data_IF_634561376993
#
_entry.id   IF_634561376993
#
_cell.length_a   1.000
_cell.length_b   1.000
_cell.length_c   1.000
_cell.angle_alpha   90.00
_cell.angle_beta   90.00
_cell.angle_gamma   90.00
#
_symmetry.space_group_name_H-M   'P 1'
#
loop_
_entity.id
_entity.type
_entity.pdbx_description
1 polymer ?
#
# COMPACT_ATOMS: atom_id res chain seq x y z
N UNK A 1 9.76 18.63 -19.03
CA UNK A 1 8.90 18.47 -19.93
C UNK A 1 8.54 16.82 -20.75
N UNK A 2 7.74 16.47 -20.64
CA UNK A 2 7.46 15.36 -21.06
C UNK A 2 6.58 15.20 -22.02
N UNK A 3 6.87 14.57 -23.40
CA UNK A 3 5.91 14.66 -24.85
C UNK A 3 5.67 12.87 -25.20
N UNK A 4 4.70 13.11 -25.41
CA UNK A 4 4.71 11.79 -26.52
C UNK A 4 4.77 12.04 -27.95
N UNK A 5 5.98 10.92 -28.74
CA UNK A 5 6.50 11.22 -29.63
C UNK A 5 5.39 10.61 -30.85
N UNK A 6 5.11 9.40 -30.45
CA UNK A 6 4.54 8.39 -31.68
C UNK A 6 3.64 7.70 -30.98
N UNK A 7 1.97 7.38 -31.22
CA UNK A 7 1.04 6.98 -30.54
C UNK A 7 0.18 6.31 -31.87
N UNK A 8 -0.31 4.87 -32.29
CA UNK A 8 -1.46 4.67 -33.19
C UNK A 8 -2.95 5.23 -32.17
N UNK A 9 -3.68 6.28 -33.26
CA UNK A 9 -5.15 6.77 -33.14
C UNK A 9 -5.99 5.37 -32.89
N UNK A 10 -5.75 4.39 -33.77
CA UNK A 10 -6.35 3.08 -33.71
C UNK A 10 -6.06 1.76 -33.50
N UNK A 11 -6.29 0.66 -32.78
CA UNK A 11 -5.51 -0.36 -33.10
C UNK A 11 -6.48 -1.31 -32.50
N UNK A 12 -6.21 -2.59 -32.80
CA UNK A 12 -7.42 -3.72 -32.37
C UNK A 12 -7.20 -4.24 -31.08
N UNK A 13 -8.53 -4.70 -30.25
CA UNK A 13 -8.51 -5.31 -29.35
C UNK A 13 -7.28 -6.94 -29.54
N UNK A 14 -6.52 -7.02 -28.20
CA UNK A 14 -5.47 -7.92 -28.07
C UNK A 14 -4.34 -7.99 -28.97
N UNK A 15 -4.24 -6.38 -29.96
CA UNK A 15 -2.74 -6.42 -30.69
C UNK A 15 -2.33 -5.50 -30.00
N UNK A 16 -0.55 -5.79 -29.78
CA UNK A 16 0.72 -5.32 -29.07
C UNK A 16 0.78 -3.86 -29.73
N UNK A 17 0.70 -2.71 -29.47
CA UNK A 17 1.53 -1.51 -29.87
C UNK A 17 2.57 -0.89 -28.85
N UNK A 18 3.21 -0.06 -29.65
CA UNK A 18 4.05 0.77 -28.80
C UNK A 18 3.97 2.16 -29.18
N UNK A 19 4.13 3.01 -27.82
CA UNK A 19 3.99 4.11 -27.43
C UNK A 19 5.69 4.62 -27.32
N UNK A 20 5.81 6.14 -28.12
CA UNK A 20 7.12 6.36 -27.99
C UNK A 20 7.27 7.53 -27.33
N UNK A 21 8.10 8.56 -26.72
CA UNK A 21 7.93 9.58 -26.11
C UNK A 21 9.17 10.24 -25.60
N UNK A 22 9.44 11.51 -25.22
CA UNK A 22 10.54 12.07 -24.92
C UNK A 22 10.08 12.89 -23.92
N UNK A 23 11.17 13.01 -23.03
CA UNK A 23 11.10 13.83 -21.82
C UNK A 23 12.69 14.39 -21.76
N UNK A 24 12.74 15.72 -21.00
CA UNK A 24 14.25 15.94 -20.86
C UNK A 24 15.29 15.07 -20.06
N UNK A 25 16.38 15.63 -20.69
CA UNK A 25 17.57 14.45 -20.41
C UNK A 25 17.65 14.27 -19.02
N UNK A 26 17.83 15.34 -18.61
CA UNK A 26 17.65 15.81 -16.86
C UNK A 26 16.80 15.00 -15.87
N UNK A 27 15.73 14.09 -16.59
CA UNK A 27 14.78 13.28 -16.47
C UNK A 27 15.35 11.61 -16.46
N UNK A 28 16.31 11.59 -17.20
CA UNK A 28 16.86 9.90 -16.67
C UNK A 28 17.10 9.39 -15.79
N UNK A 29 16.56 8.23 -15.40
CA UNK A 29 16.26 7.10 -14.77
C UNK A 29 15.27 7.45 -14.07
N UNK A 30 14.44 8.50 -14.07
CA UNK A 30 13.10 8.49 -13.63
C UNK A 30 11.86 7.68 -14.55
N UNK A 31 11.02 6.99 -13.46
CA UNK A 31 9.44 6.31 -14.17
C UNK A 31 8.93 7.23 -14.74
N UNK A 32 8.46 6.87 -16.32
CA UNK A 32 7.22 7.30 -17.25
C UNK A 32 6.00 6.45 -16.32
N UNK A 33 4.98 7.00 -15.42
CA UNK A 33 3.58 6.34 -15.08
C UNK A 33 2.82 6.68 -16.19
N UNK A 34 1.84 5.44 -16.62
CA UNK A 34 0.91 5.46 -17.06
C UNK A 34 -0.31 5.18 -16.56
N UNK A 35 -1.54 6.51 -16.47
CA UNK A 35 -2.67 5.62 -15.97
C UNK A 35 -3.56 5.68 -17.77
N UNK A 36 -4.88 5.26 -17.33
CA UNK A 36 -5.94 4.54 -18.42
C UNK A 36 -7.08 4.83 -17.21
N UNK A 37 -7.85 6.03 -18.37
CA UNK A 37 -9.45 6.31 -17.99
C UNK A 37 -9.57 6.68 -16.64
N UNK A 38 -8.33 7.58 -16.29
CA UNK A 38 -8.78 8.15 -15.03
C UNK A 38 -8.53 6.93 -13.57
N UNK A 39 -8.15 5.64 -13.76
CA UNK A 39 -8.34 4.42 -13.36
C UNK A 39 -7.37 3.54 -13.01
N UNK A 40 -6.82 3.07 -14.10
CA UNK A 40 -5.98 2.14 -14.14
C UNK A 40 -4.23 2.88 -13.89
N UNK A 41 -3.58 2.75 -13.04
CA UNK A 41 -2.28 2.48 -13.19
C UNK A 41 -1.18 1.31 -13.89
N UNK A 42 -0.81 1.34 -15.13
CA UNK A 42 -0.45 0.01 -15.62
C UNK A 42 1.01 -0.02 -15.06
N UNK A 43 2.19 -0.71 -15.88
CA UNK A 43 3.33 -0.41 -15.26
C UNK A 43 4.45 0.65 -16.14
N UNK A 44 4.93 1.18 -15.67
CA UNK A 44 5.68 2.20 -16.10
C UNK A 44 6.76 1.85 -16.87
N UNK A 45 8.18 2.86 -17.15
CA UNK A 45 8.62 2.48 -17.97
C UNK A 45 9.96 3.74 -17.29
N UNK A 46 11.36 3.81 -18.14
CA UNK A 46 12.12 4.45 -17.26
C UNK A 46 12.56 5.01 -18.63
N UNK A 47 12.73 6.45 -18.31
CA UNK A 47 13.56 7.52 -19.06
C UNK A 47 15.18 7.27 -19.39
N UNK A 48 15.24 7.12 -20.71
CA UNK A 48 16.84 6.69 -21.12
C UNK A 48 17.75 8.23 -21.31
N UNK A 49 18.84 7.84 -21.24
CA UNK A 49 19.99 8.80 -20.92
C UNK A 49 19.78 9.90 -21.97
N UNK A 50 19.51 9.51 -23.45
CA UNK A 50 19.29 10.47 -24.03
C UNK A 50 17.08 11.34 -24.51
N UNK A 51 16.74 10.82 -23.20
CA UNK A 51 15.81 11.25 -22.57
C UNK A 51 14.54 10.51 -23.33
N UNK A 52 14.39 9.52 -24.23
CA UNK A 52 13.77 8.57 -24.93
C UNK A 52 12.71 7.89 -23.85
N UNK A 53 11.73 7.27 -23.95
CA UNK A 53 10.86 6.44 -23.09
C UNK A 53 10.15 6.04 -24.40
N UNK A 54 10.09 4.57 -23.80
CA UNK A 54 8.95 3.87 -24.59
C UNK A 54 8.30 2.63 -23.88
N UNK A 55 6.69 2.75 -24.38
CA UNK A 55 5.75 1.59 -23.56
C UNK A 55 5.10 0.46 -24.36
N UNK A 56 5.27 -0.81 -24.03
CA UNK A 56 4.29 -1.28 -25.39
C UNK A 56 3.42 -1.78 -24.25
N UNK A 57 2.35 -1.95 -24.95
CA UNK A 57 1.00 -1.72 -24.31
C UNK A 57 -0.01 -2.87 -24.94
N UNK A 58 -0.97 -3.42 -24.96
CA UNK A 58 -2.32 -3.54 -25.61
C UNK A 58 -3.30 -3.52 -24.50
N UNK A 59 -4.97 -3.25 -25.20
CA UNK A 59 -6.15 -3.10 -24.86
C UNK A 59 -6.86 -4.58 -24.85
N UNK A 60 -7.87 -5.05 -24.15
CA UNK A 60 -8.82 -6.20 -24.24
C UNK A 60 -9.99 -5.72 -24.11
N UNK A 61 -10.27 -4.68 -24.31
CA UNK A 61 -11.59 -4.13 -24.42
C UNK A 61 -11.81 -2.97 -25.69
N UNK A 62 -12.72 -2.94 -26.46
CA UNK A 62 -12.97 -1.78 -27.70
C UNK A 62 -13.73 -0.50 -27.17
N UNK A 63 -13.30 0.63 -27.58
CA UNK A 63 -13.83 1.69 -26.99
C UNK A 63 -12.94 2.72 -26.99
N UNK A 64 -13.10 3.99 -26.70
CA UNK A 64 -11.86 5.41 -26.31
C UNK A 64 -11.23 4.84 -25.00
N UNK A 65 -9.77 5.02 -25.24
CA UNK A 65 -9.36 5.07 -23.85
C UNK A 65 -8.41 6.37 -23.80
N UNK A 66 -8.27 6.88 -22.93
CA UNK A 66 -7.58 8.28 -22.40
C UNK A 66 -6.31 8.00 -21.62
N UNK A 67 -5.60 8.28 -22.32
CA UNK A 67 -4.09 7.68 -21.87
C UNK A 67 -3.35 9.16 -20.82
N UNK A 68 -2.70 9.02 -19.77
CA UNK A 68 -2.12 10.15 -19.30
C UNK A 68 -0.99 9.46 -18.81
N UNK A 69 0.33 10.11 -19.25
CA UNK A 69 1.51 9.71 -19.00
C UNK A 69 2.76 10.77 -18.48
N UNK A 70 2.80 11.10 -16.69
CA UNK A 70 3.61 11.42 -16.31
C UNK A 70 4.93 11.02 -15.23
N UNK A 71 5.59 12.27 -15.06
CA UNK A 71 6.85 12.12 -14.32
C UNK A 71 6.68 13.70 -13.41
N UNK A 72 6.60 12.64 -11.69
CA UNK A 72 6.85 14.14 -11.49
C UNK A 72 5.17 14.40 -11.40
N UNK A 73 5.36 16.12 -11.44
CA UNK A 73 3.75 16.73 -11.80
C UNK A 73 3.78 16.97 -13.00
N UNK A 74 4.68 16.89 -13.88
CA UNK A 74 4.58 17.15 -15.46
C UNK A 74 3.82 15.90 -15.83
N UNK A 75 2.42 15.95 -16.57
CA UNK A 75 1.78 14.99 -17.59
C UNK A 75 1.28 15.55 -19.32
N UNK A 76 1.15 14.07 -19.72
CA UNK A 76 0.94 14.55 -21.20
C UNK A 76 -0.37 13.41 -20.81
N UNK A 77 -1.36 14.14 -22.29
CA UNK A 77 -2.58 13.34 -22.30
C UNK A 77 -2.98 12.85 -24.19
N UNK A 78 -3.42 11.83 -24.31
CA UNK A 78 -3.76 10.91 -25.30
C UNK A 78 -5.08 10.21 -25.34
N UNK A 79 -5.56 9.96 -26.73
CA UNK A 79 -6.56 9.06 -26.52
C UNK A 79 -6.44 8.18 -27.92
N UNK A 80 -7.14 6.60 -27.42
CA UNK A 80 -6.68 5.80 -28.82
C UNK A 80 -7.98 5.11 -28.98
N UNK A 81 -8.34 4.89 -30.02
CA UNK A 81 -9.55 4.16 -30.03
C UNK A 81 -9.34 2.40 -30.13
N UNK A 82 -9.77 1.81 -29.47
CA UNK A 82 -9.57 0.03 -29.75
C UNK A 82 -10.67 -0.55 -30.13
N UNK A 83 -10.69 -0.82 -31.38
CA UNK A 83 -11.91 -1.43 -32.35
C UNK A 83 -11.67 -2.85 -32.14
N UNK A 84 -12.99 -3.31 -32.37
CA UNK A 84 -13.13 -5.51 -32.31
C UNK A 84 -11.74 -5.50 -33.11
N UNK A 85 -11.54 -7.18 -32.73
CA UNK A 85 -10.71 -8.14 -33.84
C UNK A 85 -11.75 -8.35 -34.35
N UNK A 86 -11.22 -8.69 -35.81
CA UNK A 86 -12.29 -9.29 -36.66
C UNK A 86 -12.38 -11.11 -36.14
N UNK A 87 -13.85 -11.48 -35.94
CA UNK A 87 -13.80 -12.96 -35.47
C UNK A 87 -13.79 -13.93 -36.42
N UNK A 88 -12.25 -14.81 -35.57
CA UNK A 88 -13.29 -16.47 -35.55
C UNK A 88 -14.99 -16.63 -35.19
N UNK A 89 -15.79 -17.64 -35.68
CA UNK A 89 -16.94 -17.67 -35.32
C UNK A 89 -16.31 -18.67 -34.30
N UNK A 90 -16.75 -19.61 -33.40
CA UNK A 90 -16.53 -20.84 -32.55
C UNK A 90 -18.18 -20.82 -32.31
N UNK A 91 -19.42 -20.90 -32.69
CA UNK A 91 -20.11 -21.61 -32.34
C UNK A 91 -20.59 -22.43 -31.18
N UNK A 92 -19.43 -22.97 -30.27
CA UNK A 92 -19.75 -24.10 -29.59
C UNK A 92 -18.88 -23.70 -28.30
N UNK A 93 -17.64 -22.94 -28.28
CA UNK A 93 -17.28 -22.46 -27.13
C UNK A 93 -17.77 -21.99 -26.07
N UNK A 94 -17.59 -22.62 -24.92
CA UNK A 94 -18.19 -22.24 -23.18
C UNK A 94 -16.81 -22.25 -22.39
N UNK A 95 -16.63 -20.70 -21.75
CA UNK A 95 -15.94 -20.65 -20.66
C UNK A 95 -16.88 -20.33 -19.14
N UNK A 96 -16.38 -20.40 -18.32
CA UNK A 96 -16.53 -20.87 -16.63
C UNK A 96 -15.57 -20.07 -16.25
N UNK A 97 -15.84 -19.65 -14.79
CA UNK A 97 -15.30 -19.44 -13.53
C UNK A 97 -15.66 -20.30 -12.71
N UNK A 98 -14.71 -20.70 -11.88
CA UNK A 98 -14.83 -21.36 -10.59
C UNK A 98 -14.87 -20.14 -9.19
N UNK A 99 -16.16 -19.74 -8.75
CA UNK A 99 -15.82 -19.41 -7.68
C UNK A 99 -14.90 -19.43 -6.96
N UNK A 100 -14.17 -19.26 -6.34
CA UNK A 100 -13.16 -19.47 -5.16
C UNK A 100 -13.61 -19.89 -3.90
N UNK A 101 -13.61 -20.75 -2.98
CA UNK A 101 -14.16 -21.33 -1.72
C UNK A 101 -13.41 -20.47 -0.72
N UNK A 102 -11.93 -20.44 -0.46
CA UNK A 102 -11.39 -19.32 0.17
C UNK A 102 -11.18 -17.98 -0.30
N UNK A 103 -11.70 -17.86 1.34
CA UNK A 103 -10.87 -16.22 1.30
C UNK A 103 -9.89 -15.48 0.81
N UNK A 104 -10.24 -14.47 -0.27
CA UNK A 104 -9.25 -13.58 -1.01
C UNK A 104 -8.68 -12.45 -0.29
N UNK A 105 -7.53 -12.58 -0.02
CA UNK A 105 -6.71 -11.64 -0.07
C UNK A 105 -5.70 -10.28 -0.30
N UNK A 106 -5.54 -9.11 -0.11
CA UNK A 106 -4.41 -9.22 -0.74
C UNK A 106 -3.37 -9.56 -0.25
N UNK A 107 -2.14 -9.10 -1.53
CA UNK A 107 -0.96 -9.66 -1.30
C UNK A 107 -0.61 -10.97 -0.91
N UNK A 108 -1.32 -12.01 -1.39
CA UNK A 108 -1.53 -13.76 -1.68
C UNK A 108 -2.10 -14.08 -2.83
N UNK A 109 -0.78 -14.37 -3.03
CA UNK A 109 -1.10 -15.61 -4.65
C UNK A 109 -2.25 -16.26 -4.51
N UNK A 110 -3.35 -16.21 -4.90
CA UNK A 110 -4.07 -17.54 -5.36
C UNK A 110 -4.59 -18.11 -6.63
N UNK A 111 -5.09 -18.93 -6.65
CA UNK A 111 -5.28 -19.71 -8.64
C UNK A 111 -7.24 -19.11 -8.94
N UNK A 112 -7.20 -18.93 -9.45
CA UNK A 112 -8.57 -18.44 -10.35
C UNK A 112 -8.26 -19.75 -11.28
N UNK A 113 -9.48 -20.66 -11.75
CA UNK A 113 -9.41 -21.47 -12.45
C UNK A 113 -11.06 -21.57 -13.16
N UNK A 114 -11.42 -22.72 -14.07
CA UNK A 114 -12.48 -22.31 -15.06
C UNK A 114 -12.73 -23.77 -15.99
N UNK A 115 -13.61 -23.88 -16.83
CA UNK A 115 -13.67 -24.57 -17.52
C UNK A 115 -13.64 -23.99 -19.31
N UNK A 116 -13.53 -24.19 -20.47
CA UNK A 116 -13.16 -23.83 -21.67
C UNK A 116 -13.57 -24.70 -22.33
N UNK A 117 -14.93 -25.07 -22.73
CA UNK A 117 -15.22 -26.49 -23.45
C UNK A 117 -15.49 -25.60 -25.07
N UNK A 118 -15.00 -26.67 -25.62
CA UNK A 118 -14.72 -26.31 -27.04
C UNK A 118 -13.13 -25.41 -27.45
N UNK A 119 -12.32 -25.19 -26.72
CA UNK A 119 -11.25 -24.62 -27.03
C UNK A 119 -10.29 -25.62 -27.31
N UNK A 120 -8.93 -25.53 -28.22
CA UNK A 120 -7.68 -26.51 -28.34
C UNK A 120 -7.23 -26.22 -27.18
N UNK A 121 -6.70 -27.57 -26.83
CA UNK A 121 -5.06 -27.34 -25.86
C UNK A 121 -4.11 -26.57 -26.29
N UNK A 122 -3.81 -25.69 -25.36
CA UNK A 122 -2.60 -25.09 -25.25
C UNK A 122 -3.08 -23.53 -26.15
N UNK A 123 -4.46 -23.18 -26.36
CA UNK A 123 -5.37 -22.10 -26.65
C UNK A 123 -5.27 -20.59 -25.82
N UNK A 124 -4.68 -19.58 -25.83
CA UNK A 124 -4.80 -18.86 -24.42
C UNK A 124 -5.91 -17.82 -24.52
N UNK A 125 -6.18 -17.54 -23.12
CA UNK A 125 -6.99 -17.10 -23.05
C UNK A 125 -6.89 -15.82 -21.90
N UNK A 126 -7.60 -15.04 -22.01
CA UNK A 126 -7.24 -13.42 -21.43
C UNK A 126 -8.04 -13.46 -20.06
N UNK A 127 -6.88 -13.30 -18.98
CA UNK A 127 -8.09 -12.77 -17.34
C UNK A 127 -8.05 -11.68 -17.20
N UNK A 128 -8.78 -10.83 -17.05
CA UNK A 128 -9.06 -9.11 -16.53
C UNK A 128 -9.81 -9.13 -15.60
N UNK A 129 -8.89 -8.17 -14.36
CA UNK A 129 -10.31 -7.32 -13.41
C UNK A 129 -10.55 -6.14 -14.13
N UNK A 130 -11.76 -5.83 -13.42
CA UNK A 130 -12.63 -4.56 -13.59
C UNK A 130 -12.46 -3.84 -15.01
N UNK A 131 -12.46 -4.99 -15.95
CA UNK A 131 -12.49 -4.79 -17.54
C UNK A 131 -10.83 -4.15 -17.93
N UNK A 132 -10.23 -3.45 -17.47
CA UNK A 132 -9.41 -3.07 -18.49
C UNK A 132 -8.04 -3.61 -17.31
N UNK A 133 -8.23 -4.42 -16.79
CA UNK A 133 -6.39 -4.78 -15.79
C UNK A 133 -6.65 -6.15 -16.35
N UNK A 134 -5.29 -6.72 -17.18
CA UNK A 134 -4.89 -7.87 -17.49
C UNK A 134 -4.34 -8.78 -16.13
N UNK A 135 -4.71 -9.81 -15.53
CA UNK A 135 -4.28 -10.21 -14.56
C UNK A 135 -3.44 -11.47 -14.87
N UNK A 136 -3.65 -12.23 -16.58
CA UNK A 136 -2.72 -13.98 -16.89
C UNK A 136 -3.49 -13.72 -17.85
N UNK A 137 -2.69 -14.35 -18.40
CA UNK A 137 -2.88 -15.52 -19.94
C UNK A 137 -2.91 -17.12 -19.93
N UNK A 138 -3.85 -17.61 -19.29
CA UNK A 138 -3.78 -18.84 -19.08
C UNK A 138 -4.14 -19.39 -20.22
N UNK A 139 -3.26 -20.80 -20.90
CA UNK A 139 -3.46 -21.61 -21.96
C UNK A 139 -4.46 -22.86 -21.50
N UNK A 140 -5.13 -23.10 -22.17
CA UNK A 140 -6.11 -24.40 -21.97
C UNK A 140 -5.71 -25.58 -22.08
N UNK A 141 -5.72 -26.25 -20.83
CA UNK A 141 -5.51 -27.68 -21.13
C UNK A 141 -6.44 -28.62 -20.51
N UNK A 142 -6.78 -29.94 -21.17
CA UNK A 142 -7.89 -31.13 -20.99
C UNK A 142 -9.42 -30.06 -21.16
N UNK A 143 -9.45 -29.04 -21.83
CA UNK A 143 -10.71 -28.39 -21.75
C UNK A 143 -10.62 -27.57 -20.24
N UNK A 144 -9.98 -27.37 -19.60
CA UNK A 144 -10.18 -26.14 -18.56
C UNK A 144 -8.41 -25.41 -18.78
N UNK A 145 -8.77 -24.05 -17.46
CA UNK A 145 -7.95 -23.22 -17.25
C UNK A 145 -7.64 -22.74 -15.96
N UNK A 146 -6.44 -22.32 -15.53
CA UNK A 146 -6.14 -21.79 -14.23
C UNK A 146 -4.83 -20.89 -14.65
N UNK A 147 -5.12 -20.06 -13.21
CA UNK A 147 -4.15 -18.80 -13.67
C UNK A 147 -4.18 -18.49 -12.27
N UNK A 148 -2.40 -18.06 -11.71
CA UNK A 148 -2.11 -17.33 -10.40
C UNK A 148 -2.75 -16.04 -9.88
N UNK A 149 -2.85 -15.44 -9.29
CA UNK A 149 -3.66 -14.20 -9.52
C UNK A 149 -3.24 -13.41 -8.28
N UNK A 150 -2.76 -12.11 -8.16
CA UNK A 150 -2.76 -11.47 -7.21
C UNK A 150 -2.97 -9.42 -7.24
N UNK A 151 -3.68 -9.70 -6.07
CA UNK A 151 -4.52 -7.88 -5.94
C UNK A 151 -3.85 -7.72 -4.79
N UNK A 152 -3.83 -6.53 -4.99
CA UNK A 152 -2.77 -5.01 -4.24
C UNK A 152 -4.06 -4.33 -3.53
N UNK A 153 -4.70 -4.21 -3.90
CA UNK A 153 -5.79 -3.21 -3.53
C UNK A 153 -7.60 -4.15 -2.86
N UNK A 154 -8.22 -4.13 -2.40
CA UNK A 154 -8.80 -4.76 -1.08
C UNK A 154 -10.39 -3.93 -1.62
N UNK A 155 -11.50 -5.02 -2.12
CA UNK A 155 -12.64 -4.26 -2.64
C UNK A 155 -13.15 -5.45 -3.24
N UNK A 156 -14.69 -5.34 -3.96
CA UNK A 156 -15.38 -5.53 -4.77
C UNK A 156 -14.37 -5.52 -6.45
N UNK A 157 -13.82 -7.05 -6.66
CA UNK A 157 -13.74 -6.87 -8.14
C UNK A 157 -14.28 -7.60 -9.43
N UNK A 158 -14.61 -7.11 -10.51
CA UNK A 158 -14.95 -8.02 -11.50
C UNK A 158 -14.18 -8.74 -12.29
N UNK A 159 -14.00 -9.69 -11.98
CA UNK A 159 -13.11 -10.55 -13.09
C UNK A 159 -13.96 -11.37 -14.28
N UNK A 160 -12.93 -11.55 -15.08
CA UNK A 160 -13.87 -11.81 -16.78
C UNK A 160 -12.48 -12.51 -17.35
N UNK A 161 -13.08 -13.66 -17.55
CA UNK A 161 -12.07 -14.55 -18.68
C UNK A 161 -12.52 -14.50 -19.91
N UNK A 162 -11.64 -14.76 -20.92
CA UNK A 162 -11.94 -14.29 -22.49
C UNK A 162 -11.56 -15.19 -23.28
N UNK A 163 -11.81 -15.50 -24.18
CA UNK A 163 -11.50 -16.29 -25.63
C UNK A 163 -11.64 -15.36 -26.78
N UNK A 164 -12.85 -14.96 -27.10
CA UNK A 164 -12.82 -13.96 -28.00
C UNK A 164 -14.13 -12.84 -27.28
N UNK A 165 -14.64 -11.92 -27.88
CA UNK A 165 -15.17 -10.83 -27.31
C UNK A 165 -16.94 -11.04 -27.24
N UNK A 166 -17.27 -12.34 -27.86
CA UNK A 166 -18.66 -13.00 -27.52
C UNK A 166 -18.36 -14.24 -26.29
N UNK A 167 -17.19 -14.65 -25.91
CA UNK A 167 -17.37 -15.71 -25.60
C UNK A 167 -16.54 -15.13 -23.91
N UNK A 168 -17.05 -14.76 -22.43
CA UNK A 168 -16.83 -14.02 -21.78
C UNK A 168 -17.76 -15.03 -20.22
N UNK A 169 -16.76 -14.93 -19.54
CA UNK A 169 -17.53 -15.45 -18.30
C UNK A 169 -16.98 -14.31 -17.56
N UNK A 170 -17.43 -14.04 -16.07
CA UNK A 170 -18.02 -13.11 -15.57
C UNK A 170 -17.63 -13.88 -13.64
N UNK A 171 -17.08 -13.39 -13.00
CA UNK A 171 -17.33 -13.50 -11.33
C UNK A 171 -16.90 -12.16 -10.69
N UNK A 172 -17.43 -12.02 -9.73
CA UNK A 172 -17.37 -10.90 -8.92
C UNK A 172 -16.53 -11.90 -7.46
N UNK A 173 -15.40 -10.87 -7.12
CA UNK A 173 -14.79 -11.44 -6.33
C UNK A 173 -14.85 -9.94 -4.72
N UNK A 174 -14.92 -10.82 -3.81
CA UNK A 174 -14.50 -9.60 -2.60
C UNK A 174 -13.54 -10.15 -1.98
N UNK A 175 -12.32 -9.34 -2.43
CA UNK A 175 -11.11 -9.10 -1.82
C UNK A 175 -10.97 -8.20 -0.64
N UNK A 176 -10.64 -8.61 0.16
CA UNK A 176 -10.25 -8.61 1.84
C UNK A 176 -8.85 -8.13 1.97
N UNK A 177 -8.34 -6.91 2.66
CA UNK A 177 -7.53 -6.78 3.50
C UNK A 177 -6.56 -7.66 4.01
N UNK A 178 -4.95 -8.19 3.05
CA UNK A 178 -4.41 -8.69 3.75
C UNK A 178 -4.10 -9.08 5.60
N UNK A 179 -4.51 -10.01 5.91
CA UNK A 179 -4.48 -9.87 7.26
C UNK A 179 -2.82 -10.07 7.81
N UNK A 180 -2.63 -8.77 7.77
CA UNK A 180 -1.12 -9.00 9.09
C UNK A 180 -1.33 -9.24 10.24
N UNK A 181 -0.63 -10.60 10.30
CA UNK A 181 -0.09 -10.84 11.88
C UNK A 181 0.57 -10.22 12.59
N UNK A 182 -0.66 -9.56 13.41
CA UNK A 182 0.16 -8.26 14.76
C UNK A 182 0.57 -9.10 15.36
N UNK A 183 1.45 -9.41 15.77
CA UNK A 183 2.55 -9.66 16.95
C UNK A 183 2.39 -8.95 18.03
N UNK A 184 1.60 -8.69 18.78
CA UNK A 184 2.23 -8.17 19.86
C UNK A 184 2.91 -8.76 20.96
N UNK A 185 3.84 -8.01 21.34
CA UNK A 185 4.95 -8.79 22.86
C UNK A 185 4.23 -7.99 23.99
N UNK A 186 3.71 -9.00 25.02
CA UNK A 186 3.48 -8.07 26.44
C UNK A 186 4.85 -6.84 26.58
N UNK A 187 4.06 -6.18 27.70
CA UNK A 187 5.28 -5.43 28.29
C UNK A 187 5.96 -6.39 29.42
N UNK A 188 5.21 -7.49 29.61
CA UNK A 188 5.73 -8.27 30.76
C UNK A 188 6.80 -8.80 30.30
N UNK A 189 7.30 -9.25 28.95
CA UNK A 189 8.02 -9.48 28.08
C UNK A 189 9.67 -9.31 28.27
N UNK A 190 9.84 -7.97 28.41
CA UNK A 190 10.96 -6.98 28.74
C UNK A 190 11.01 -6.66 29.87
N UNK A 191 10.17 -6.13 30.22
CA UNK A 191 10.07 -5.38 32.55
C UNK A 191 9.45 -6.27 32.47
N UNK A 192 9.40 -6.60 33.90
CA UNK A 192 8.65 -7.02 35.20
C UNK A 192 7.32 -5.90 36.04
N UNK A 193 7.80 -4.45 35.59
CA UNK A 193 7.20 -3.55 36.21
C UNK A 193 6.38 -2.79 35.36
N UNK A 194 5.21 -2.63 35.91
CA UNK A 194 4.04 -1.76 35.23
C UNK A 194 4.40 -0.44 35.26
N UNK A 195 3.47 -0.01 34.49
CA UNK A 195 3.37 1.92 34.03
C UNK A 195 3.29 2.13 35.16
N UNK A 196 4.06 3.10 35.67
CA UNK A 196 4.31 3.94 37.00
C UNK A 196 2.62 4.53 37.52
N UNK A 197 1.98 4.35 38.76
CA UNK A 197 0.47 4.46 38.72
C UNK A 197 0.38 6.19 39.05
N UNK A 198 1.19 6.94 39.55
CA UNK A 198 1.77 8.56 39.05
C UNK A 198 1.80 9.24 37.67
N UNK A 199 1.25 8.26 36.53
CA UNK A 199 1.35 9.06 35.20
C UNK A 199 0.00 9.48 34.99
N UNK A 200 -0.29 10.15 34.37
CA UNK A 200 -1.51 10.39 34.12
C UNK A 200 -2.68 9.98 33.27
N UNK A 201 -4.10 9.86 33.34
CA UNK A 201 -4.68 8.79 32.86
C UNK A 201 -4.97 9.61 31.45
N UNK A 202 -4.98 8.56 30.29
CA UNK A 202 -5.48 9.00 28.94
C UNK A 202 -6.91 7.89 28.97
N UNK A 203 -7.95 8.97 29.18
CA UNK A 203 -9.42 8.56 29.10
C UNK A 203 -9.72 7.82 27.75
N UNK A 204 -9.60 8.84 26.82
CA UNK A 204 -9.81 8.18 25.39
C UNK A 204 -8.10 8.92 24.11
N UNK A 205 -7.85 8.27 23.44
CA UNK A 205 -6.95 8.33 22.30
C UNK A 205 -7.96 9.46 21.72
N UNK A 206 -7.47 10.61 21.18
CA UNK A 206 -7.81 11.65 20.15
C UNK A 206 -6.99 11.10 18.51
N UNK A 207 -5.75 10.36 18.88
CA UNK A 207 -4.89 10.89 17.89
C UNK A 207 -3.54 9.50 17.79
N UNK A 208 -3.31 9.13 17.19
CA UNK A 208 -2.08 8.50 16.85
C UNK A 208 -0.92 9.14 16.41
N UNK A 209 0.45 9.68 17.48
CA UNK A 209 1.29 10.28 17.09
C UNK A 209 2.80 9.39 16.47
N UNK A 210 3.37 9.61 15.41
CA UNK A 210 4.10 8.48 14.98
C UNK A 210 5.50 9.43 14.95
N UNK A 211 6.50 8.14 15.62
CA UNK A 211 7.89 8.71 15.91
C UNK A 211 8.82 7.48 15.67
N UNK A 212 9.85 7.68 15.38
CA UNK A 212 11.39 6.90 15.16
C UNK A 212 11.81 6.93 16.60
N UNK A 213 12.58 6.17 16.86
CA UNK A 213 13.62 5.70 18.14
C UNK A 213 14.94 6.81 18.39
N UNK A 214 15.37 7.30 16.60
CA UNK A 214 16.57 7.57 16.71
C UNK A 214 17.75 6.98 17.14
N UNK A 215 17.38 5.35 17.36
CA UNK A 215 18.52 4.78 17.40
C UNK A 215 19.20 3.97 16.43
N UNK A 216 20.39 3.33 16.57
CA UNK A 216 20.63 2.29 15.19
C UNK A 216 19.62 1.52 15.36
N UNK A 217 19.21 1.05 14.19
CA UNK A 217 18.48 0.04 13.75
C UNK A 217 18.84 -1.60 13.98
N UNK A 218 18.64 -2.31 14.93
CA UNK A 218 19.34 -4.02 14.84
C UNK A 218 18.50 -4.46 13.31
N UNK A 219 18.91 -6.00 13.64
CA UNK A 219 18.53 -7.11 12.66
C UNK A 219 16.79 -6.99 12.38
N UNK A 220 16.66 -7.28 11.50
CA UNK A 220 15.03 -7.53 11.03
C UNK A 220 14.77 -9.27 11.44
N UNK A 221 15.90 -9.98 11.10
CA UNK A 221 16.23 -11.03 11.97
C UNK A 221 16.39 -11.35 13.60
N UNK A 222 16.25 -10.35 14.15
CA UNK A 222 16.67 -10.65 15.41
C UNK A 222 16.34 -11.03 16.45
N UNK A 223 16.12 -11.72 17.58
CA UNK A 223 15.44 -12.40 18.46
C UNK A 223 14.56 -11.51 19.28
N UNK A 224 13.67 -11.79 19.94
CA UNK A 224 12.77 -11.62 20.86
C UNK A 224 13.34 -10.97 21.76
N UNK A 225 14.59 -11.59 22.12
CA UNK A 225 15.49 -11.58 23.25
C UNK A 225 16.24 -9.94 23.56
N UNK A 226 16.55 -9.88 22.57
CA UNK A 226 17.85 -8.82 21.24
C UNK A 226 16.57 -7.97 21.55
N UNK A 227 15.29 -7.80 20.66
CA UNK A 227 14.64 -6.31 20.97
C UNK A 227 14.01 -6.30 22.16
N UNK A 228 13.57 -7.03 23.44
CA UNK A 228 13.45 -7.08 24.51
C UNK A 228 14.30 -5.69 24.87
N UNK A 229 15.78 -6.35 24.85
CA UNK A 229 16.91 -5.57 25.25
C UNK A 229 17.09 -3.60 24.90
N UNK A 230 16.32 -3.79 23.47
CA UNK A 230 16.50 -2.51 22.83
C UNK A 230 15.11 -1.90 23.40
N UNK A 231 14.74 -2.65 23.45
CA UNK A 231 13.06 -1.91 24.70
C UNK A 231 13.71 -1.15 26.08
N UNK A 232 14.72 -2.16 26.81
CA UNK A 232 15.06 -1.71 28.12
C UNK A 232 15.95 -0.76 28.01
N UNK A 233 16.72 -0.46 26.39
CA UNK A 233 17.13 0.59 26.27
C UNK A 233 16.55 1.82 26.11
N UNK A 234 15.97 1.93 24.89
CA UNK A 234 14.35 3.50 25.32
C UNK A 234 13.95 3.43 26.31
N UNK A 235 13.59 2.98 27.08
CA UNK A 235 13.41 2.95 28.43
C UNK A 235 14.71 3.64 29.17
N UNK A 236 15.88 3.45 29.19
CA UNK A 236 16.89 3.76 30.25
C UNK A 236 17.01 5.53 29.59
N UNK A 237 17.37 5.62 28.09
CA UNK A 237 17.39 6.57 27.37
C UNK A 237 16.22 7.73 27.83
N UNK A 238 14.84 7.22 27.99
CA UNK A 238 14.14 8.28 28.57
C UNK A 238 14.04 8.38 30.20
N UNK A 239 14.41 7.56 31.23
CA UNK A 239 14.65 8.15 32.28
C UNK A 239 15.42 9.02 32.32
N UNK A 240 16.49 8.51 32.02
CA UNK A 240 18.20 9.69 31.82
C UNK A 240 17.54 10.68 31.13
N UNK A 241 16.45 11.44 30.89
CA UNK A 241 15.98 12.62 30.08
C UNK A 241 14.57 12.97 31.04
N UNK A 242 14.92 12.44 32.76
CA UNK A 242 13.80 12.69 33.91
C UNK A 242 12.40 11.89 33.35
N UNK A 243 12.24 11.56 31.93
CA UNK A 243 10.74 10.64 32.01
C UNK A 243 10.79 9.27 33.02
N UNK A 244 9.35 9.63 33.55
CA UNK A 244 9.01 8.46 34.60
C UNK A 244 8.91 7.18 33.85
N UNK A 245 9.32 6.75 32.90
CA UNK A 245 8.96 5.67 32.50
C UNK A 245 9.28 5.93 30.55
N UNK A 246 9.35 4.49 29.59
CA UNK A 246 9.22 4.65 28.10
C UNK A 246 8.07 6.01 27.76
N UNK A 247 8.55 7.11 26.41
CA UNK A 247 7.19 7.52 26.01
C UNK A 247 6.00 6.91 25.38
N UNK A 248 6.75 6.07 24.73
CA UNK A 248 5.73 5.26 23.74
C UNK A 248 5.35 4.46 24.27
N UNK A 249 3.93 4.50 23.82
CA UNK A 249 2.86 3.40 23.85
C UNK A 249 3.04 2.06 23.32
N UNK A 250 3.75 2.17 22.15
CA UNK A 250 4.21 0.68 20.98
C UNK A 250 5.42 1.24 20.35
N UNK A 251 6.14 0.01 20.51
CA UNK A 251 7.38 0.33 19.03
C UNK A 251 7.64 -1.19 18.75
N UNK A 252 7.78 -0.55 17.25
CA UNK A 252 7.43 -1.81 16.16
C UNK A 252 8.96 -1.74 16.00
N UNK A 253 9.28 -3.18 16.12
CA UNK A 253 11.03 -3.35 15.14
C UNK A 253 10.81 -3.66 13.77
N UNK A 254 12.34 -3.72 13.63
CA UNK A 254 12.26 -4.06 11.89
C UNK A 254 11.68 -5.40 11.65
N UNK A 255 11.65 -6.19 12.80
CA UNK A 255 11.12 -7.61 12.37
C UNK A 255 9.24 -7.48 12.17
N UNK A 256 8.66 -6.66 12.87
CA UNK A 256 7.58 -6.36 12.54
C UNK A 256 6.68 -6.58 13.93
N UNK A 257 7.55 -7.22 14.79
CA UNK A 257 7.17 -6.94 16.23
C UNK A 257 6.80 -5.71 16.86
N UNK A 258 5.94 -5.68 17.54
CA UNK A 258 4.94 -4.71 18.46
C UNK A 258 5.10 -4.99 19.69
N UNK A 259 5.67 -3.95 19.96
CA UNK A 259 6.30 -4.65 21.77
C UNK A 259 5.11 -3.19 22.60
N UNK A 260 4.36 -3.59 23.42
CA UNK A 260 3.62 -2.66 24.52
C UNK A 260 4.77 -2.23 25.54
N UNK A 261 4.90 -0.66 24.92
CA UNK A 261 5.60 0.21 26.15
C UNK A 261 4.41 0.69 27.37
N UNK A 262 4.36 1.79 27.10
CA UNK A 262 3.33 2.38 28.41
C UNK A 262 1.74 2.03 27.88
N UNK A 263 1.17 1.87 29.56
CA UNK A 263 -0.49 1.25 29.02
C UNK A 263 -0.73 2.55 28.17
N UNK A 264 -1.92 1.95 27.54
CA UNK A 264 -2.67 2.91 26.77
C UNK A 264 -3.44 3.59 27.83
N UNK A 265 -3.86 3.80 28.75
CA UNK A 265 -4.68 4.04 29.43
C UNK A 265 -3.97 4.96 30.48
N UNK A 266 -2.66 5.43 30.10
CA UNK A 266 -1.78 6.21 31.04
C UNK A 266 -1.18 7.29 29.75
N UNK A 267 -1.52 8.50 29.92
CA UNK A 267 -0.22 9.56 28.99
C UNK A 267 0.63 9.22 28.48
N UNK A 268 0.78 9.08 27.32
CA UNK A 268 2.32 9.15 26.81
C UNK A 268 3.44 10.24 27.63
N UNK A 269 4.61 10.07 26.91
CA UNK A 269 5.50 11.23 27.25
C UNK A 269 6.04 11.68 25.70
N UNK A 270 5.82 11.37 24.50
CA UNK A 270 6.04 11.59 23.07
C UNK A 270 5.56 13.02 22.32
N UNK A 271 4.88 13.64 22.81
CA UNK A 271 4.56 15.02 22.39
C UNK A 271 4.35 15.80 23.42
N UNK A 272 3.75 17.02 22.85
CA UNK A 272 4.06 18.24 23.72
C UNK A 272 2.36 17.82 24.57
N UNK A 273 1.16 17.38 24.10
CA UNK A 273 0.06 17.53 24.31
C UNK A 273 -0.26 16.36 25.20
N UNK A 274 0.43 15.09 24.50
CA UNK A 274 0.31 13.60 24.66
C UNK A 274 -1.59 13.48 25.19
N UNK A 275 -2.10 14.06 24.07
CA UNK A 275 -3.32 13.43 23.90
C UNK A 275 -3.97 12.49 23.08
N UNK A 276 -3.29 11.52 22.60
CA UNK A 276 -2.97 10.40 21.90
C UNK A 276 -2.28 9.53 22.62
N UNK A 277 -2.03 8.20 21.51
CA UNK A 277 -1.01 7.17 21.52
C UNK A 277 0.32 7.70 20.76
N UNK A 278 1.62 7.55 20.95
CA UNK A 278 2.36 7.61 20.33
C UNK A 278 2.96 6.10 20.48
N UNK A 279 3.43 5.89 18.84
CA UNK A 279 4.06 4.63 18.32
C UNK A 279 5.37 5.03 18.18
N UNK A 280 6.64 4.34 18.02
CA UNK A 280 7.62 4.45 17.31
C UNK A 280 8.10 3.47 16.60
N UNK A 281 8.91 3.80 15.28
CA UNK A 281 9.48 2.67 14.76
C UNK A 281 10.92 2.82 15.51
N UNK A 282 11.55 1.37 15.60
CA UNK A 282 12.68 1.34 16.00
C UNK A 282 14.09 1.25 14.64
N UNK A 283 14.81 2.80 14.85
CA UNK A 283 15.82 2.89 14.16
C UNK A 283 15.90 3.96 14.12
N UNK A 284 16.47 5.25 12.71
CA UNK A 284 16.73 6.45 12.85
C UNK A 284 15.97 6.64 10.99
N UNK A 285 15.40 7.08 10.89
CA UNK A 285 14.28 6.96 9.58
C UNK A 285 14.64 8.41 9.06
N UNK A 286 15.36 9.17 9.27
CA UNK A 286 15.71 10.59 8.43
C UNK A 286 16.29 10.46 7.03
N UNK A 287 17.11 9.11 6.57
CA UNK A 287 16.96 9.35 5.13
C UNK A 287 17.14 7.48 4.24
N UNK A 288 16.89 6.70 5.35
CA UNK A 288 16.66 5.76 5.17
C UNK A 288 14.86 5.05 5.15
N UNK A 289 14.35 4.33 4.48
CA UNK A 289 13.08 3.77 4.73
C UNK A 289 12.76 2.95 5.41
N UNK A 290 11.27 3.01 6.56
CA UNK A 290 11.14 1.94 7.49
C UNK A 290 10.88 0.19 6.15
N UNK A 291 11.27 -0.80 6.16
CA UNK A 291 10.98 -1.70 5.84
C UNK A 291 9.44 -2.34 5.64
N UNK A 292 9.04 -2.87 5.22
CA UNK A 292 7.38 -3.45 4.04
C UNK A 292 7.12 -4.06 5.94
N UNK A 293 7.54 -4.92 6.89
CA UNK A 293 7.19 -5.39 7.58
C UNK A 293 7.42 -4.48 8.68
N UNK A 294 8.00 -3.60 9.19
CA UNK A 294 7.89 -2.21 9.88
C UNK A 294 5.90 -1.60 9.63
N UNK A 295 5.97 -1.27 8.32
CA UNK A 295 4.69 -0.61 7.54
C UNK A 295 3.79 -1.45 7.76
N UNK A 296 3.56 -2.59 7.16
CA UNK A 296 2.54 -3.51 7.86
C UNK A 296 2.18 -3.46 9.01
N UNK A 297 3.11 -3.95 10.40
CA UNK A 297 2.67 -4.12 11.58
C UNK A 297 2.12 -2.64 11.36
N UNK A 298 2.36 -1.74 11.11
CA UNK A 298 1.97 0.10 11.65
C UNK A 298 0.83 0.03 11.26
N UNK A 299 0.36 -0.45 10.08
CA UNK A 299 -1.05 -0.29 9.49
C UNK A 299 -1.87 -1.02 9.89
N UNK A 300 -1.78 -2.50 10.65
CA UNK A 300 -2.08 -3.47 10.99
C UNK A 300 -2.71 -3.02 12.43
N UNK A 301 -1.41 -2.28 13.66
CA UNK A 301 -1.89 -1.20 14.79
C UNK A 301 -2.65 -0.26 14.86
N UNK A 302 -1.94 0.40 13.83
CA UNK A 302 -2.87 1.98 14.14
C UNK A 302 -4.80 1.51 14.24
N UNK A 303 -4.68 0.49 12.61
CA UNK A 303 -6.69 0.05 12.56
C UNK A 303 -6.91 -0.40 13.87
N UNK A 304 -6.30 -1.52 14.46
CA UNK A 304 -6.59 -1.98 15.96
C UNK A 304 -6.96 -0.81 16.76
N UNK A 305 -6.29 -0.30 16.98
CA UNK A 305 -6.38 1.15 18.34
C UNK A 305 -7.22 2.28 17.44
N UNK A 306 -7.32 2.45 16.63
CA UNK A 306 -8.36 3.54 15.86
C UNK A 306 -9.41 2.57 16.29
N UNK A 307 -9.75 1.42 15.60
CA UNK A 307 -11.46 1.03 16.64
C UNK A 307 -11.32 1.12 17.88
N UNK A 308 -10.60 0.60 18.36
CA UNK A 308 -10.39 0.78 20.28
C UNK A 308 -11.11 2.02 20.86
N UNK A 309 -10.20 2.92 19.91
CA UNK A 309 -10.15 4.54 20.38
C UNK A 309 -11.91 5.52 19.90
N UNK A 310 -12.54 4.59 18.96
CA UNK A 310 -13.22 5.14 18.04
C UNK A 310 -12.95 6.61 17.36
N UNK A 311 -11.88 5.87 16.98
CA UNK A 311 -11.18 6.92 16.01
C UNK A 311 -11.67 6.59 14.40
N UNK A 312 -12.87 7.08 13.41
CA UNK A 312 -13.57 6.54 12.16
C UNK A 312 -12.73 7.32 11.02
N UNK A 313 -11.87 8.44 11.32
CA UNK A 313 -11.35 9.26 10.39
C UNK A 313 -10.00 9.34 10.81
N UNK A 314 -9.11 9.11 9.73
CA UNK A 314 -7.73 9.19 9.65
C UNK A 314 -7.45 10.55 9.03
N UNK A 315 -7.73 10.30 8.05
CA UNK A 315 -7.07 11.52 6.63
C UNK A 315 -7.71 12.79 6.90
N UNK A 316 -9.02 12.73 7.40
CA UNK A 316 -9.38 14.50 7.51
C UNK A 316 -8.36 15.27 7.97
N UNK A 317 -8.39 16.56 7.96
CA UNK A 317 -7.21 17.28 9.10
C UNK A 317 -8.89 17.89 10.09
N UNK A 318 -8.24 18.15 11.26
CA UNK A 318 -8.93 18.21 12.69
C UNK A 318 -7.98 19.38 13.03
N UNK A 319 -8.79 20.51 13.74
CA UNK A 319 -8.08 21.25 14.66
C UNK A 319 -7.17 20.63 15.15
N UNK A 320 -5.80 20.45 15.59
CA UNK A 320 -4.98 20.11 16.50
C UNK A 320 -3.50 20.95 16.83
N UNK A 321 -3.65 20.91 18.77
CA UNK A 321 -2.79 21.61 18.95
C UNK A 321 -1.21 21.59 18.20
N UNK A 322 -0.73 22.57 18.15
CA UNK A 322 1.45 22.42 18.39
C UNK A 322 1.91 23.08 19.13
N UNK A 323 3.47 22.73 18.96
CA UNK A 323 4.05 23.27 20.18
C UNK A 323 4.75 24.72 19.42
N UNK A 324 4.72 24.91 18.18
CA UNK A 324 4.75 26.69 17.38
C UNK A 324 4.00 27.42 16.77
N UNK A 325 3.08 26.80 16.46
CA UNK A 325 1.89 26.83 15.37
C UNK A 325 0.79 27.13 15.82
N UNK A 326 0.65 27.12 17.45
CA UNK A 326 -0.72 27.11 17.91
C UNK A 326 -1.82 25.97 17.07
N UNK A 327 -3.12 26.27 16.85
CA UNK A 327 -4.17 24.91 16.46
C UNK A 327 -3.69 24.97 14.87
N UNK A 328 -3.33 23.83 14.26
CA UNK A 328 -3.03 23.58 12.88
C UNK A 328 -4.03 22.45 12.05
N UNK A 329 -4.63 22.19 11.18
CA UNK A 329 -5.39 21.42 10.42
C UNK A 329 -4.43 19.77 10.15
N UNK A 330 -4.38 18.82 11.66
CA UNK A 330 -3.86 17.86 11.06
C UNK A 330 -4.90 16.55 11.12
N UNK A 331 -4.26 15.79 10.16
CA UNK A 331 -4.97 14.08 10.12
C UNK A 331 -4.90 13.64 11.37
N UNK A 332 -5.25 12.63 11.87
CA UNK A 332 -5.51 12.25 13.51
C UNK A 332 -4.44 11.15 13.68
N UNK A 333 -4.01 10.43 12.48
CA UNK A 333 -2.41 10.12 12.38
C UNK A 333 -1.61 10.84 11.79
N UNK A 334 -0.91 11.57 12.65
CA UNK A 334 -0.12 12.46 12.01
C UNK A 334 1.67 12.31 12.69
N UNK A 335 3.13 12.60 12.08
CA UNK A 335 3.95 12.80 12.58
C UNK A 335 4.19 13.43 13.75
N UNK A 336 5.28 12.90 14.53
CA UNK A 336 5.76 14.32 15.85
C UNK A 336 6.13 15.22 15.33
N UNK A 337 6.91 15.71 13.88
CA UNK A 337 7.36 16.90 13.47
C UNK A 337 6.05 17.58 13.15
N UNK A 338 4.72 16.96 13.05
CA UNK A 338 3.61 18.00 12.59
C UNK A 338 3.21 18.49 13.79
N UNK A 339 3.51 18.56 14.86
CA UNK A 339 3.18 18.83 16.38
C UNK A 339 4.50 19.72 17.18
N UNK A 340 5.58 19.55 16.86
CA UNK A 340 6.65 20.12 17.54
C UNK A 340 7.76 19.87 16.44
N UNK A 341 8.22 20.80 16.43
CA UNK A 341 9.92 21.10 15.57
C UNK A 341 10.90 19.92 15.97
N UNK A 342 10.89 19.37 15.22
CA UNK A 342 11.78 17.99 15.62
C UNK A 342 11.75 17.26 13.99
N UNK A 343 13.18 16.67 13.20
CA UNK A 343 13.09 15.56 12.30
C UNK A 343 12.10 14.23 12.76
N UNK A 344 11.85 14.14 14.13
CA UNK A 344 11.33 13.07 13.83
C UNK A 344 9.95 12.68 13.14
N UNK A 345 9.11 11.71 12.91
CA UNK A 345 9.90 10.50 12.57
C UNK A 345 11.26 10.08 11.51
N UNK A 346 11.03 10.98 10.77
CA UNK A 346 12.27 11.31 9.49
C UNK A 346 12.05 12.15 8.95
N UNK A 347 12.28 11.91 7.60
CA UNK A 347 12.12 12.70 6.33
C UNK A 347 11.07 13.63 6.59
N UNK A 348 11.00 14.86 5.66
CA UNK A 348 10.23 15.75 5.35
C UNK A 348 9.02 14.84 5.36
N UNK A 349 7.56 15.61 5.86
CA UNK A 349 6.61 14.97 5.44
C UNK A 349 6.12 13.69 6.15
N UNK A 350 7.19 12.73 6.49
CA UNK A 350 7.17 11.45 7.02
C UNK A 350 7.36 10.63 6.13
N UNK A 351 7.72 10.87 4.82
CA UNK A 351 7.95 9.93 3.42
C UNK A 351 9.05 9.17 3.85
N UNK A 352 9.55 8.51 4.70
CA UNK A 352 10.55 7.65 4.89
C UNK A 352 9.80 6.90 6.25
N UNK A 353 8.94 7.05 6.79
CA UNK A 353 7.98 6.38 7.38
C UNK A 353 6.81 6.25 6.71
N UNK A 354 6.45 6.37 5.16
CA UNK A 354 5.50 6.25 4.41
C UNK A 354 4.08 6.70 5.18
N UNK A 355 4.17 7.76 5.88
CA UNK A 355 3.08 8.02 6.66
C UNK A 355 1.79 8.30 5.98
N UNK A 356 2.16 9.09 4.87
CA UNK A 356 0.22 9.64 3.82
C UNK A 356 0.33 7.94 3.68
N UNK A 357 0.99 7.07 3.20
CA UNK A 357 0.25 5.82 2.77
C UNK A 357 -0.12 4.92 4.24
N UNK A 358 0.64 5.12 5.38
CA UNK A 358 -0.28 4.61 6.64
C UNK A 358 -1.52 5.15 6.75
N UNK A 359 -1.90 6.22 6.63
CA UNK A 359 -3.07 7.06 6.67
C UNK A 359 -3.96 6.32 5.63
N UNK A 360 -3.46 6.15 4.37
CA UNK A 360 -4.49 5.88 3.82
C UNK A 360 -4.72 4.10 3.79
N UNK A 361 -3.86 3.54 4.18
CA UNK A 361 -4.04 1.75 4.32
C UNK A 361 -5.26 1.79 5.58
N UNK A 362 -4.99 2.25 6.39
CA UNK A 362 -5.73 2.72 8.10
C UNK A 362 -7.18 2.51 8.14
N UNK A 363 -7.48 4.25 7.14
CA UNK A 363 -8.84 4.48 6.35
C UNK A 363 -9.68 3.88 5.86
N UNK A 364 -8.90 2.67 4.66
CA UNK A 364 -9.64 1.59 3.69
C UNK A 364 -10.09 0.62 5.14
N UNK A 365 -9.70 0.44 5.91
CA UNK A 365 -9.93 -0.75 7.19
C UNK A 365 -10.72 -0.38 8.21
N UNK A 366 -11.00 1.19 8.37
CA UNK A 366 -11.77 1.39 9.18
C UNK A 366 -13.83 1.64 9.22
#
# INVERSE_FOLDING_TARGET
MIEISSIPKEIKIGESFLIDGKADPAQAGKTVHLVIDDRFKAEGTVVQADGSWQIKFQFLESGNRRLEFSIDEESVESVIVVIPAKEKRVDSTRLSITTPTQEIKTETVFTLSGKAEGYDDGEELVLIADKTFELARPKVQGGTWQASVLFHKPGKRLVEIKGSEQNIAKVELDVKPASVDLTIVSRSAWISQGTPSNVADLLRAKRITIHHTEMRAISASATQSEEAAQMREIRRGHIARDFSDIGYHYVIMPSGRVYVGRSERKRGAHDIINDGLGIAFHGSFISKEITDVQFNSAVALCTLLCKRHGINDVVTPVPTPTDHHGIQPLPRICGHRDRVATDCPGAAEGKTVRLAKIRQEVQTRL
#
